data_IF_814392092831
#
_entry.id   IF_814392092831
#
_cell.length_a   1.000
_cell.length_b   1.000
_cell.length_c   1.000
_cell.angle_alpha   90.00
_cell.angle_beta   90.00
_cell.angle_gamma   90.00
#
_symmetry.space_group_name_H-M   'P 1'
#
loop_
_entity.id
_entity.type
_entity.pdbx_description
1 polymer ?
#
# COMPACT_ATOMS: atom_id res chain seq x y z
N UNK A 1 -30.95 -32.79 -4.87
CA UNK A 1 -29.98 -31.61 -5.65
C UNK A 1 -29.10 -31.24 -4.81
N UNK A 2 -27.75 -30.62 -4.72
CA UNK A 2 -26.81 -30.30 -3.59
C UNK A 2 -26.77 -28.82 -4.13
N UNK A 3 -27.26 -27.78 -3.27
CA UNK A 3 -26.96 -26.39 -4.09
C UNK A 3 -25.42 -26.53 -3.91
N UNK A 4 -24.47 -26.83 -4.85
CA UNK A 4 -22.74 -26.81 -4.55
C UNK A 4 -22.22 -25.34 -5.17
N UNK A 5 -22.85 -24.73 -6.24
CA UNK A 5 -22.15 -23.94 -7.25
C UNK A 5 -22.34 -22.53 -6.69
N UNK A 6 -23.49 -22.17 -5.61
CA UNK A 6 -23.95 -20.82 -5.68
C UNK A 6 -22.40 -20.09 -4.40
N UNK A 7 -22.09 -21.44 -3.80
CA UNK A 7 -21.40 -21.20 -2.33
C UNK A 7 -20.05 -19.93 -2.42
N UNK A 8 -19.15 -20.72 -3.53
CA UNK A 8 -17.65 -20.03 -3.82
C UNK A 8 -17.92 -18.87 -4.09
N UNK A 9 -18.62 -18.11 -5.14
CA UNK A 9 -18.81 -16.76 -5.43
C UNK A 9 -18.99 -15.81 -4.88
N UNK A 10 -20.19 -16.13 -4.34
CA UNK A 10 -20.46 -15.00 -3.01
C UNK A 10 -19.43 -14.50 -2.03
N UNK A 11 -18.78 -15.68 -1.37
CA UNK A 11 -18.07 -15.84 -0.50
C UNK A 11 -16.96 -14.78 -1.07
N UNK A 12 -16.13 -15.08 -2.32
CA UNK A 12 -14.67 -14.49 -2.76
C UNK A 12 -15.41 -13.05 -3.21
N UNK A 13 -16.41 -12.50 -3.63
CA UNK A 13 -16.68 -11.38 -3.73
C UNK A 13 -16.77 -10.52 -2.31
N UNK A 14 -17.37 -10.88 -1.38
CA UNK A 14 -17.62 -10.31 0.68
C UNK A 14 -16.56 -10.05 1.10
N UNK A 15 -15.32 -11.59 0.62
CA UNK A 15 -13.90 -11.00 1.25
C UNK A 15 -13.13 -9.82 0.42
N UNK A 16 -13.03 -9.99 -1.14
CA UNK A 16 -12.43 -8.83 -2.23
C UNK A 16 -12.94 -7.64 -1.64
N UNK A 17 -14.63 -7.25 -1.31
CA UNK A 17 -15.05 -6.49 -0.66
C UNK A 17 -14.62 -5.85 0.37
N UNK A 18 -14.01 -6.48 1.66
CA UNK A 18 -13.40 -6.30 2.48
C UNK A 18 -12.04 -6.37 2.94
N UNK A 19 -11.24 -6.50 1.63
CA UNK A 19 -9.93 -6.41 1.86
C UNK A 19 -9.78 -5.01 1.22
N UNK A 20 -10.21 -4.41 -0.04
CA UNK A 20 -10.41 -3.42 -0.41
C UNK A 20 -10.60 -2.17 0.46
N UNK A 21 -11.51 -2.52 1.74
CA UNK A 21 -11.70 -1.23 2.56
C UNK A 21 -10.91 -1.02 3.40
N UNK A 22 -10.08 -2.07 3.84
CA UNK A 22 -8.99 -2.16 5.04
C UNK A 22 -7.73 -1.81 4.76
N UNK A 23 -7.32 -1.44 3.22
CA UNK A 23 -5.89 -1.40 2.58
C UNK A 23 -5.95 -0.20 2.73
N UNK A 24 -4.85 0.35 3.34
CA UNK A 24 -4.32 1.67 3.47
C UNK A 24 -2.79 2.49 2.70
N UNK A 25 -1.79 1.04 2.35
CA UNK A 25 -0.75 1.26 1.65
C UNK A 25 -1.27 0.80 0.21
N UNK A 26 -2.18 -0.12 0.72
CA UNK A 26 -2.69 -0.96 -1.14
C UNK A 26 -3.80 -0.02 -1.89
N UNK A 27 -4.07 1.37 -1.19
CA UNK A 27 -5.02 1.96 -1.74
C UNK A 27 -4.37 2.72 -3.07
N UNK A 28 -5.09 2.59 -4.59
CA UNK A 28 -5.11 3.12 -5.58
C UNK A 28 -3.96 4.71 -5.56
N UNK A 29 -4.64 5.42 -4.54
CA UNK A 29 -4.08 6.80 -4.32
C UNK A 29 -2.45 6.55 -3.59
N UNK A 30 -2.04 5.54 -3.45
CA UNK A 30 -0.75 5.38 -2.64
C UNK A 30 0.41 4.35 -3.27
N UNK A 31 0.09 3.67 -3.90
CA UNK A 31 0.82 2.60 -4.67
C UNK A 31 -0.09 2.03 -6.17
N UNK A 32 0.72 2.37 -7.15
CA UNK A 32 0.03 1.88 -8.35
C UNK A 32 -0.11 0.54 -8.66
N UNK A 33 -1.52 -0.14 -8.96
CA UNK A 33 -1.80 -1.25 -9.20
C UNK A 33 -2.23 -1.40 -10.44
N UNK A 34 -1.45 -0.87 -11.86
CA UNK A 34 -2.03 -1.16 -13.07
C UNK A 34 -1.28 -2.43 -13.35
N UNK A 35 -0.50 -3.44 -12.80
CA UNK A 35 0.18 -4.41 -13.12
C UNK A 35 -0.79 -5.73 -12.59
N UNK A 36 -2.08 -5.15 -12.09
CA UNK A 36 -2.97 -6.72 -11.22
C UNK A 36 -3.72 -7.77 -12.04
N UNK A 37 -3.78 -7.18 -13.36
CA UNK A 37 -4.55 -7.84 -14.10
C UNK A 37 -3.11 -9.12 -15.10
N UNK A 38 -2.28 -8.81 -14.73
CA UNK A 38 -1.45 -9.64 -15.63
C UNK A 38 -0.66 -11.16 -14.55
N UNK A 39 -1.38 -11.19 -13.40
CA UNK A 39 -1.42 -11.71 -12.74
C UNK A 39 -2.17 -13.28 -12.74
N UNK A 40 -1.27 -14.24 -13.04
CA UNK A 40 -2.31 -15.83 -12.82
C UNK A 40 -1.84 -17.18 -12.21
N UNK A 41 -0.63 -17.26 -11.51
CA UNK A 41 0.10 -17.91 -10.49
C UNK A 41 0.57 -17.39 -10.09
N UNK A 42 1.39 -18.00 -8.53
CA UNK A 42 2.07 -18.02 -7.68
C UNK A 42 3.11 -17.97 -8.11
N UNK A 43 4.46 -17.01 -7.70
CA UNK A 43 5.59 -17.02 -8.56
C UNK A 43 5.66 -16.68 -10.19
N UNK A 44 4.41 -15.73 -10.55
CA UNK A 44 4.42 -14.84 -11.83
C UNK A 44 4.99 -13.88 -11.34
N UNK A 45 5.85 -13.64 -12.79
CA UNK A 45 6.71 -12.18 -13.21
C UNK A 45 5.84 -11.08 -14.13
N UNK A 46 5.78 -10.41 -13.74
CA UNK A 46 5.57 -9.01 -14.06
C UNK A 46 6.62 -7.74 -14.89
N UNK A 47 6.66 -8.08 -16.02
CA UNK A 47 8.52 -7.22 -16.73
C UNK A 47 7.90 -5.69 -16.90
N UNK A 48 8.63 -4.53 -16.04
CA UNK A 48 8.09 -3.66 -15.96
C UNK A 48 9.29 -2.51 -16.98
N UNK A 49 9.28 -2.56 -17.89
CA UNK A 49 10.27 -1.77 -18.83
C UNK A 49 10.13 -0.55 -18.92
N UNK A 50 11.33 0.19 -18.72
CA UNK A 50 11.43 1.73 -18.49
C UNK A 50 12.67 1.89 -19.63
N UNK A 51 12.53 2.96 -20.35
CA UNK A 51 13.85 3.62 -21.16
C UNK A 51 14.39 4.99 -20.68
N UNK A 52 15.69 4.77 -21.05
CA UNK A 52 16.76 5.47 -20.23
C UNK A 52 16.38 6.58 -21.09
N UNK A 53 16.42 8.02 -20.87
CA UNK A 53 16.32 9.48 -21.26
C UNK A 53 16.94 9.49 -22.39
N UNK A 54 16.40 10.25 -23.47
CA UNK A 54 17.37 10.43 -24.47
C UNK A 54 18.38 12.06 -24.56
N UNK A 55 19.76 11.96 -25.15
CA UNK A 55 20.15 13.44 -24.86
C UNK A 55 19.77 13.82 -26.13
N UNK A 56 19.48 15.43 -25.32
CA UNK A 56 19.18 15.83 -26.38
C UNK A 56 20.79 17.03 -26.88
N UNK A 57 20.44 17.20 -28.13
CA UNK A 57 21.70 17.74 -28.51
C UNK A 57 21.25 19.10 -29.56
N UNK A 58 21.88 19.99 -29.38
CA UNK A 58 21.76 21.08 -30.18
C UNK A 58 22.00 21.40 -31.74
N UNK A 59 21.46 21.42 -32.98
CA UNK A 59 21.47 21.32 -34.37
C UNK A 59 22.01 22.71 -34.36
N UNK A 60 22.88 22.80 -35.22
CA UNK A 60 23.79 24.31 -35.72
C UNK A 60 23.74 23.57 -37.55
N UNK A 61 23.42 24.67 -38.20
CA UNK A 61 23.22 23.99 -40.00
C UNK A 61 24.67 24.41 -40.24
N UNK A 62 24.81 23.07 -40.91
CA UNK A 62 25.92 22.95 -42.00
C UNK A 62 27.51 22.43 -41.01
N UNK A 63 26.76 22.19 -39.72
CA UNK A 63 28.01 21.86 -38.56
C UNK A 63 27.96 20.46 -37.93
N UNK A 64 26.34 20.33 -37.45
CA UNK A 64 26.07 19.46 -36.89
C UNK A 64 26.07 18.15 -37.66
N UNK A 65 26.42 16.95 -37.24
CA UNK A 65 26.21 15.94 -38.12
C UNK A 65 25.38 15.07 -36.49
N UNK A 66 24.22 14.61 -37.28
CA UNK A 66 23.06 13.52 -36.13
C UNK A 66 24.22 12.46 -36.74
N UNK A 67 24.15 12.49 -34.47
CA UNK A 67 24.47 10.50 -34.55
C UNK A 67 22.80 9.97 -33.63
N UNK A 68 22.46 8.57 -34.33
CA UNK A 68 21.21 8.44 -33.52
C UNK A 68 22.43 7.14 -32.56
N UNK A 69 21.23 7.70 -31.16
CA UNK A 69 21.85 6.95 -30.06
C UNK A 69 20.86 5.55 -29.67
N UNK A 70 21.11 4.54 -29.96
CA UNK A 70 20.30 3.28 -29.12
C UNK A 70 19.63 3.10 -27.97
N UNK A 71 18.28 3.11 -28.29
CA UNK A 71 17.36 2.96 -26.96
C UNK A 71 17.92 1.38 -26.62
N UNK A 72 18.44 1.78 -25.17
CA UNK A 72 18.65 0.60 -23.78
C UNK A 72 17.36 0.76 -22.82
N UNK A 73 16.97 -0.10 -23.21
CA UNK A 73 15.74 -0.94 -22.13
C UNK A 73 16.15 -1.22 -21.11
N UNK A 74 15.69 -0.84 -19.77
CA UNK A 74 15.85 -1.08 -18.72
C UNK A 74 14.86 -2.24 -18.03
N UNK A 75 15.21 -3.24 -18.05
CA UNK A 75 13.96 -3.98 -17.47
C UNK A 75 13.49 -4.38 -16.12
N UNK A 76 12.85 -4.22 -15.38
CA UNK A 76 12.66 -4.41 -14.10
C UNK A 76 11.32 -5.60 -14.02
N UNK A 77 11.62 -6.32 -12.83
CA UNK A 77 10.43 -7.85 -13.00
C UNK A 77 10.45 -7.36 -11.50
N UNK A 78 8.81 -7.23 -11.42
CA UNK A 78 7.76 -7.45 -10.05
C UNK A 78 7.44 -8.85 -10.12
N UNK A 79 8.02 -9.31 -8.87
CA UNK A 79 7.41 -11.00 -8.58
C UNK A 79 6.37 -11.20 -8.20
N UNK A 80 5.42 -11.66 -7.98
CA UNK A 80 4.26 -12.43 -7.07
C UNK A 80 5.06 -13.24 -6.00
N UNK A 81 5.40 -13.13 -4.63
CA UNK A 81 6.00 -14.10 -4.15
C UNK A 81 5.76 -14.42 -2.50
N UNK A 82 4.54 -13.73 -2.48
CA UNK A 82 3.49 -13.87 -1.19
C UNK A 82 2.65 -14.04 -1.55
N UNK A 83 2.50 -15.50 -0.89
CA UNK A 83 1.24 -16.29 -0.44
C UNK A 83 0.37 -16.63 0.43
N UNK A 84 -0.80 -16.19 0.92
CA UNK A 84 -0.87 -16.11 2.37
C UNK A 84 -2.41 -16.66 1.76
N UNK A 85 -2.88 -17.95 3.58
CA UNK A 85 -3.97 -18.62 3.23
C UNK A 85 -4.75 -18.12 4.67
N UNK A 86 -5.77 -18.64 4.26
CA UNK A 86 -7.09 -18.28 5.99
C UNK A 86 -7.54 -20.13 5.75
N UNK A 87 -7.58 -20.52 6.53
CA UNK A 87 -8.50 -21.55 6.61
C UNK A 87 -9.73 -22.08 7.92
N UNK A 88 -10.75 -22.23 8.29
CA UNK A 88 -11.55 -22.12 9.39
C UNK A 88 -12.53 -23.19 9.53
N UNK A 89 -12.78 -23.99 10.08
CA UNK A 89 -13.77 -25.17 10.44
C UNK A 89 -14.97 -24.45 10.68
N UNK A 90 -16.34 -25.17 10.62
CA UNK A 90 -17.64 -24.98 11.56
C UNK A 90 -17.92 -26.49 11.26
N UNK A 91 -18.24 -27.13 12.49
CA UNK A 91 -18.81 -27.91 13.13
C UNK A 91 -20.42 -27.98 12.60
N UNK A 92 -20.81 -29.01 12.15
CA UNK A 92 -22.31 -29.02 12.35
C UNK A 92 -23.29 -29.01 13.53
N UNK A 93 -23.27 -29.79 14.11
CA UNK A 93 -23.45 -29.62 15.90
C UNK A 93 -23.48 -28.21 16.19
N UNK A 94 -22.20 -27.66 15.86
CA UNK A 94 -22.12 -26.17 16.09
C UNK A 94 -23.23 -25.23 15.17
N UNK A 95 -22.66 -25.25 13.98
CA UNK A 95 -23.90 -24.84 12.83
C UNK A 95 -25.41 -24.67 12.94
N UNK A 96 -25.94 -25.84 13.75
CA UNK A 96 -27.00 -25.95 13.83
C UNK A 96 -27.57 -24.80 15.23
N UNK A 97 -26.87 -24.74 16.25
CA UNK A 97 -27.03 -23.90 17.14
C UNK A 97 -26.15 -22.52 16.87
N UNK A 98 -25.66 -22.17 15.86
CA UNK A 98 -24.84 -21.22 15.44
C UNK A 98 -26.47 -20.25 14.61
N UNK A 99 -26.63 -18.77 14.88
CA UNK A 99 -26.81 -17.79 14.22
C UNK A 99 -26.50 -17.79 12.98
N UNK A 100 -26.79 -17.81 11.88
CA UNK A 100 -26.07 -17.61 10.44
C UNK A 100 -25.04 -16.23 10.15
N UNK A 101 -25.08 -15.31 10.77
CA UNK A 101 -24.33 -14.15 11.31
C UNK A 101 -22.97 -14.47 11.37
N UNK A 102 -22.49 -15.66 12.19
CA UNK A 102 -21.34 -16.11 12.87
C UNK A 102 -19.99 -16.26 11.39
N UNK A 103 -20.61 -16.85 10.68
CA UNK A 103 -19.66 -17.05 9.61
C UNK A 103 -19.26 -15.96 8.56
N UNK A 104 -19.98 -15.22 8.40
CA UNK A 104 -20.02 -13.59 7.98
C UNK A 104 -19.18 -12.80 8.67
N UNK A 105 -19.17 -13.00 9.68
CA UNK A 105 -18.31 -12.19 10.79
C UNK A 105 -16.86 -12.74 10.64
N UNK A 106 -16.83 -13.97 10.77
CA UNK A 106 -15.60 -15.14 10.58
C UNK A 106 -14.75 -14.77 9.24
N UNK A 107 -15.65 -14.45 7.96
CA UNK A 107 -15.24 -14.25 6.83
C UNK A 107 -14.14 -12.95 6.91
N UNK A 108 -14.99 -12.00 7.07
CA UNK A 108 -15.28 -10.44 7.46
C UNK A 108 -13.53 -10.57 8.38
N UNK A 109 -13.65 -11.17 9.22
CA UNK A 109 -12.41 -10.91 9.97
C UNK A 109 -11.09 -11.57 9.47
N UNK A 110 -11.28 -12.77 8.36
CA UNK A 110 -10.28 -13.51 8.06
C UNK A 110 -10.10 -12.08 6.85
N UNK A 111 -10.22 -11.62 6.05
CA UNK A 111 -10.87 -10.47 5.12
C UNK A 111 -9.72 -9.38 5.75
N UNK A 112 -9.85 -8.75 6.88
CA UNK A 112 -9.37 -8.07 7.77
C UNK A 112 -8.20 -8.46 8.22
N UNK A 113 -7.41 -10.02 8.59
CA UNK A 113 -6.08 -10.07 8.63
C UNK A 113 -5.41 -10.53 7.51
N UNK A 114 -6.48 -10.99 6.20
CA UNK A 114 -5.41 -10.90 5.31
C UNK A 114 -4.88 -9.31 4.62
N UNK A 115 -5.68 -8.59 4.88
CA UNK A 115 -5.59 -6.91 3.97
C UNK A 115 -4.63 -6.73 5.26
N UNK A 116 -4.49 -6.65 6.50
CA UNK A 116 -3.59 -6.46 7.36
C UNK A 116 -1.96 -6.96 7.50
N UNK A 117 -2.08 -7.91 6.43
CA UNK A 117 -0.67 -8.32 6.43
C UNK A 117 0.15 -7.77 5.16
N UNK A 118 -1.15 -7.74 4.18
CA UNK A 118 -0.54 -7.14 2.39
C UNK A 118 0.01 -5.78 3.15
N UNK A 119 -0.98 -5.03 3.74
CA UNK A 119 -0.92 -3.60 4.44
C UNK A 119 0.90 -3.63 5.20
N UNK A 120 0.92 -4.67 5.66
CA UNK A 120 2.29 -4.58 6.67
C UNK A 120 3.72 -4.79 5.84
N UNK A 121 3.32 -5.91 4.86
CA UNK A 121 4.13 -6.01 3.70
C UNK A 121 4.88 -5.12 2.49
N UNK A 122 3.39 -4.04 2.12
CA UNK A 122 3.66 -3.27 1.45
C UNK A 122 4.43 -2.28 2.37
N UNK A 123 4.11 -1.60 3.39
CA UNK A 123 4.83 -1.02 4.45
C UNK A 123 6.57 -0.97 4.36
N UNK A 124 6.49 -2.36 4.52
CA UNK A 124 7.85 -2.83 4.48
C UNK A 124 9.07 -2.76 3.73
N UNK A 125 8.71 -1.99 2.30
CA UNK A 125 8.92 -1.66 1.57
C UNK A 125 10.22 -0.40 1.43
N UNK A 126 9.82 0.60 2.40
CA UNK A 126 10.17 1.35 2.68
C UNK A 126 11.94 1.24 2.87
N UNK A 127 12.17 0.05 3.33
CA UNK A 127 13.74 -0.54 3.07
C UNK A 127 14.32 -0.01 1.38
N UNK A 128 13.18 0.17 0.40
CA UNK A 128 13.93 0.03 -0.75
C UNK A 128 13.92 1.37 -1.47
N UNK A 129 13.52 2.14 -0.31
CA UNK A 129 13.44 3.45 -0.40
C UNK A 129 14.79 4.65 -0.30
N UNK A 130 15.72 4.82 -1.26
CA UNK A 130 16.84 5.69 -1.04
C UNK A 130 16.78 6.63 -0.26
N UNK A 131 15.60 7.82 -0.82
CA UNK A 131 15.38 9.22 -0.05
C UNK A 131 15.00 8.94 1.03
N UNK A 132 16.12 9.49 2.16
CA UNK A 132 15.21 9.68 3.58
C UNK A 132 15.77 10.71 4.57
N UNK A 133 14.88 11.45 5.12
CA UNK A 133 15.95 12.16 6.27
C UNK A 133 16.08 11.84 7.68
N UNK A 134 17.34 12.33 8.09
CA UNK A 134 17.99 11.74 9.27
C UNK A 134 16.86 11.54 10.28
N UNK A 135 17.11 10.98 11.51
CA UNK A 135 15.99 10.75 12.16
C UNK A 135 16.33 11.80 13.21
N UNK A 136 14.73 12.71 13.87
CA UNK A 136 14.52 13.37 14.55
C UNK A 136 13.38 13.31 15.70
N UNK A 137 13.38 14.06 16.43
CA UNK A 137 12.37 14.27 17.31
C UNK A 137 11.15 14.59 16.55
N UNK A 138 9.96 14.86 16.82
CA UNK A 138 8.64 14.91 16.57
C UNK A 138 7.75 15.72 17.45
N UNK A 139 7.68 16.66 17.61
CA UNK A 139 7.06 17.71 18.43
C UNK A 139 5.87 18.52 17.54
N UNK A 140 4.77 18.98 18.18
CA UNK A 140 3.74 19.95 17.64
C UNK A 140 4.13 20.41 17.24
N UNK A 141 5.53 21.44 17.35
CA UNK A 141 5.61 22.65 16.62
C UNK A 141 6.41 22.80 15.50
N UNK A 142 7.04 21.36 15.17
CA UNK A 142 7.81 21.03 14.18
C UNK A 142 7.29 19.88 13.06
N UNK A 143 6.43 19.21 13.83
CA UNK A 143 6.20 18.07 12.58
C UNK A 143 5.13 18.76 11.14
N UNK A 144 4.48 19.47 11.29
CA UNK A 144 4.07 20.07 10.50
C UNK A 144 5.31 21.24 9.14
N UNK A 145 6.22 21.33 10.10
CA UNK A 145 7.60 21.93 8.91
C UNK A 145 8.16 20.39 8.59
N UNK A 146 8.64 19.72 9.22
CA UNK A 146 9.46 18.58 8.75
C UNK A 146 8.22 17.71 7.15
N UNK A 147 7.19 17.70 7.22
CA UNK A 147 6.13 17.06 6.14
C UNK A 147 6.55 18.13 5.27
N UNK A 148 6.12 19.98 5.34
CA UNK A 148 6.67 20.78 4.11
C UNK A 148 8.02 20.54 3.49
N UNK A 149 9.18 20.20 4.77
CA UNK A 149 10.47 19.96 3.87
C UNK A 149 10.52 18.94 3.06
N UNK A 150 9.43 17.61 3.41
CA UNK A 150 9.70 16.69 2.68
C UNK A 150 8.83 16.84 1.02
N UNK A 151 7.83 17.70 0.89
CA UNK A 151 7.58 18.04 0.24
C UNK A 151 8.15 18.94 -0.99
N UNK A 152 9.46 19.70 -0.24
CA UNK A 152 10.48 20.44 -0.84
C UNK A 152 11.51 19.33 -1.78
N UNK A 153 11.79 18.25 -0.48
CA UNK A 153 12.87 17.31 -1.50
C UNK A 153 12.31 16.81 -2.54
N UNK A 154 11.00 16.05 -2.23
CA UNK A 154 10.01 16.01 -3.51
C UNK A 154 9.70 17.06 -5.18
N UNK A 155 9.95 17.83 -4.61
CA UNK A 155 9.71 19.12 -5.96
C UNK A 155 11.50 18.93 -6.66
N UNK A 156 12.03 19.46 -5.33
CA UNK A 156 13.58 19.12 -6.22
C UNK A 156 13.78 18.11 -7.00
N UNK A 157 13.33 16.52 -6.92
CA UNK A 157 13.36 15.40 -7.29
C UNK A 157 12.48 15.75 -8.60
N UNK A 158 11.63 16.36 -8.89
CA UNK A 158 10.66 16.82 -9.86
C UNK A 158 9.46 15.86 -9.91
N UNK A 159 9.21 15.43 -8.91
CA UNK A 159 8.00 14.67 -8.95
C UNK A 159 6.81 15.33 -8.83
N UNK A 160 5.59 14.62 -9.60
CA UNK A 160 4.57 15.20 -9.59
C UNK A 160 4.03 15.79 -8.83
N UNK A 161 3.11 17.15 -8.51
CA UNK A 161 2.79 17.66 -7.22
C UNK A 161 1.28 16.92 -7.33
N UNK A 162 0.63 16.77 -7.89
CA UNK A 162 -0.97 15.92 -8.27
C UNK A 162 -0.68 14.91 -7.46
N UNK A 163 -1.46 14.28 -6.65
CA UNK A 163 -1.56 13.15 -6.08
C UNK A 163 -0.28 12.42 -5.21
N UNK A 164 0.10 13.31 -4.60
CA UNK A 164 1.06 12.68 -3.53
C UNK A 164 0.16 13.00 -2.12
N UNK A 165 0.69 11.64 -1.33
CA UNK A 165 0.73 11.31 -0.33
C UNK A 165 1.49 11.31 1.11
N UNK A 166 1.22 10.82 2.20
CA UNK A 166 2.29 10.77 2.97
C UNK A 166 1.38 9.95 4.07
N UNK A 167 2.18 8.77 4.64
CA UNK A 167 1.24 7.59 5.23
C UNK A 167 1.71 8.05 6.98
N UNK A 168 1.34 8.70 7.96
CA UNK A 168 1.63 8.94 8.96
C UNK A 168 1.12 8.03 10.24
N UNK A 169 1.39 7.79 10.95
CA UNK A 169 1.06 6.67 12.25
C UNK A 169 0.41 8.18 13.26
N UNK A 170 -0.44 7.68 14.08
CA UNK A 170 -1.87 8.13 14.57
C UNK A 170 -1.35 9.08 15.82
N UNK A 171 -0.08 8.30 16.07
CA UNK A 171 0.37 9.71 17.07
C UNK A 171 1.06 10.59 16.79
N UNK A 172 1.61 10.77 15.35
CA UNK A 172 2.07 12.21 14.85
C UNK A 172 1.04 12.52 13.99
N UNK A 173 -0.48 11.91 13.70
CA UNK A 173 -1.50 12.58 13.31
C UNK A 173 -2.00 13.48 14.46
N UNK A 174 -2.14 13.17 15.70
CA UNK A 174 -2.46 13.79 17.01
C UNK A 174 -1.47 15.18 17.19
N UNK A 175 -0.32 14.92 17.11
CA UNK A 175 0.76 16.35 16.98
C UNK A 175 0.00 17.52 15.81
N UNK A 176 0.09 16.51 14.76
CA UNK A 176 -0.42 17.62 13.56
C UNK A 176 -1.84 18.30 13.58
N UNK A 177 -2.91 17.74 14.84
CA UNK A 177 -4.10 18.22 15.03
C UNK A 177 -3.64 19.85 16.67
N UNK A 178 -2.54 19.34 16.82
CA UNK A 178 -1.94 20.44 17.84
C UNK A 178 -1.52 21.31 17.56
N UNK A 179 -1.16 21.66 15.92
CA UNK A 179 0.08 22.40 15.72
C UNK A 179 -1.00 24.00 15.08
N UNK A 180 -0.73 24.70 15.75
CA UNK A 180 -1.72 26.12 15.72
C UNK A 180 -1.81 26.48 13.76
N UNK A 181 -0.32 26.19 13.30
CA UNK A 181 -0.01 26.95 11.78
C UNK A 181 -0.79 25.71 11.02
N UNK A 182 -1.01 24.46 11.19
CA UNK A 182 -2.04 23.31 10.46
C UNK A 182 -3.44 23.68 10.75
N UNK A 183 -3.55 24.06 11.70
CA UNK A 183 -5.26 24.15 12.06
C UNK A 183 -5.71 25.80 11.53
N UNK A 184 -4.87 26.58 11.76
CA UNK A 184 -5.21 27.76 11.16
C UNK A 184 -5.02 27.71 9.25
N UNK A 185 -4.35 26.73 8.74
CA UNK A 185 -4.47 26.54 7.27
C UNK A 185 -5.50 25.40 6.82
N UNK A 186 -6.35 24.69 7.60
CA UNK A 186 -7.18 24.25 7.54
C UNK A 186 -8.05 24.22 8.06
N UNK A 187 -9.02 25.10 8.29
CA UNK A 187 -10.83 25.17 9.22
C UNK A 187 -11.50 24.27 9.01
N UNK A 188 -11.01 23.25 7.91
CA UNK A 188 -11.94 21.65 8.15
C UNK A 188 -11.58 20.76 8.61
N UNK A 189 -10.30 20.90 9.13
CA UNK A 189 -9.71 19.85 10.19
C UNK A 189 -9.85 20.42 11.81
N UNK A 190 -10.13 21.54 11.85
CA UNK A 190 -10.01 22.25 13.37
C UNK A 190 -11.56 21.59 13.18
N UNK A 191 -12.61 21.85 12.46
CA UNK A 191 -13.80 21.61 12.96
C UNK A 191 -14.19 19.78 13.18
N UNK A 192 -13.65 19.26 12.06
CA UNK A 192 -14.28 17.90 11.98
C UNK A 192 -12.88 16.95 12.48
N UNK A 193 -12.20 16.81 13.38
CA UNK A 193 -10.66 16.18 13.59
C UNK A 193 -10.04 15.71 12.20
N UNK A 194 -10.35 15.83 11.11
CA UNK A 194 -9.99 15.13 9.89
C UNK A 194 -8.69 15.72 9.34
N UNK A 195 -7.50 15.00 8.98
CA UNK A 195 -6.15 15.79 8.45
C UNK A 195 -6.41 15.19 6.98
N UNK A 196 -6.52 16.73 6.73
CA UNK A 196 -6.40 16.93 4.81
C UNK A 196 -5.52 16.51 4.30
N UNK A 197 -5.04 17.78 4.01
CA UNK A 197 -3.51 18.04 3.16
C UNK A 197 -2.48 19.07 3.78
N UNK A 198 -1.37 18.13 3.66
CA UNK A 198 -0.01 18.92 4.09
C UNK A 198 0.49 19.21 2.78
N UNK A 199 1.29 20.93 2.49
CA UNK A 199 1.98 21.20 1.25
C UNK A 199 2.00 19.92 -0.04
N UNK A 200 0.11 20.07 -0.39
CA UNK A 200 -0.05 19.04 -1.65
C UNK A 200 -0.33 17.73 -1.07
N UNK A 201 -0.14 17.19 0.17
CA UNK A 201 0.17 15.76 0.05
C UNK A 201 -0.89 14.94 1.02
N UNK A 202 -1.83 14.00 0.55
CA UNK A 202 -2.91 14.13 1.40
C UNK A 202 -2.24 12.81 2.31
N UNK A 203 -2.76 13.02 3.70
CA UNK A 203 -2.75 12.70 5.33
C UNK A 203 -3.20 11.74 5.19
N UNK A 204 -2.56 10.44 5.01
CA UNK A 204 -3.27 9.05 5.53
C UNK A 204 -2.73 8.05 7.07
N UNK A 205 -3.73 8.10 7.82
CA UNK A 205 -3.29 7.80 8.57
C UNK A 205 -3.30 6.16 9.07
N UNK A 206 -2.51 5.13 9.10
CA UNK A 206 -2.24 4.05 9.74
C UNK A 206 -1.56 3.75 10.90
N UNK A 207 -1.94 2.58 11.64
CA UNK A 207 -1.23 2.06 12.33
C UNK A 207 -0.12 0.84 12.06
N UNK A 208 -0.04 0.80 10.69
CA UNK A 208 0.86 0.02 9.97
C UNK A 208 2.08 0.27 9.71
N UNK A 209 2.56 1.79 9.99
CA UNK A 209 3.89 2.56 9.66
C UNK A 209 4.66 1.72 10.45
N UNK A 210 5.96 1.72 9.55
CA UNK A 210 7.36 0.92 9.91
C UNK A 210 7.73 1.82 11.08
N UNK A 211 8.54 0.52 12.04
CA UNK A 211 8.76 1.01 13.38
C UNK A 211 10.67 0.09 13.38
N UNK A 212 11.65 1.34 13.97
CA UNK A 212 12.86 0.44 14.32
C UNK A 212 13.10 0.97 15.43
N UNK A 213 13.66 0.18 16.39
CA UNK A 213 14.48 0.38 17.58
C UNK A 213 14.16 0.15 18.42
N UNK A 214 13.89 0.09 20.29
CA UNK A 214 13.63 -0.21 21.17
C UNK A 214 13.06 1.15 21.83
N UNK A 215 14.45 1.89 22.05
CA UNK A 215 13.99 3.41 22.39
C UNK A 215 14.87 4.14 22.22
N UNK A 216 15.32 5.32 21.53
CA UNK A 216 13.75 6.17 20.86
C UNK A 216 13.24 5.09 20.27
N UNK A 217 11.82 4.69 20.05
CA UNK A 217 11.21 4.02 19.15
C UNK A 217 11.20 4.85 17.41
N UNK A 218 11.38 4.73 16.24
CA UNK A 218 12.12 5.77 15.22
C UNK A 218 10.57 4.60 14.31
N UNK A 219 9.87 6.05 13.72
CA UNK A 219 9.03 5.41 12.90
C UNK A 219 9.35 5.95 11.76
N UNK A 220 8.87 5.53 10.39
CA UNK A 220 9.40 5.68 8.96
C UNK A 220 7.74 5.77 8.21
N UNK A 221 7.60 7.05 7.88
CA UNK A 221 6.93 7.61 7.23
C UNK A 221 6.82 7.97 5.66
N UNK A 222 6.35 6.95 5.03
CA UNK A 222 6.26 7.30 3.61
C UNK A 222 5.49 8.09 2.85
N UNK A 223 6.19 8.89 2.61
CA UNK A 223 5.79 9.89 1.49
C UNK A 223 6.09 10.23 0.22
N UNK A 224 5.59 10.73 -1.39
CA UNK A 224 5.81 10.62 -2.29
C UNK A 224 4.38 10.71 -3.27
N UNK A 225 4.58 9.75 -4.51
CA UNK A 225 3.47 9.81 -5.24
C UNK A 225 3.71 8.03 -5.88
N UNK A 226 2.34 7.85 -5.94
CA UNK A 226 1.72 6.49 -6.49
C UNK A 226 2.61 5.85 -7.25
N UNK A 227 2.91 5.89 -8.15
CA UNK A 227 4.47 5.30 -9.31
C UNK A 227 5.45 5.05 -8.63
N UNK A 228 6.24 5.76 -7.48
CA UNK A 228 7.17 5.17 -7.14
C UNK A 228 7.03 3.71 -6.87
N UNK A 229 5.91 3.21 -6.33
CA UNK A 229 6.01 1.70 -6.26
C UNK A 229 5.27 0.68 -7.12
N UNK A 230 4.82 0.15 -6.79
CA UNK A 230 3.73 -1.08 -7.58
C UNK A 230 3.50 -2.37 -6.77
N UNK A 231 1.64 -2.40 -6.70
CA UNK A 231 1.57 -3.60 -5.65
C UNK A 231 0.09 -4.56 -6.79
N UNK A 232 0.72 -5.38 -6.17
CA UNK A 232 -0.53 -6.26 -7.31
C UNK A 232 -0.44 -7.75 -6.83
N UNK A 233 -1.88 -7.78 -6.18
CA UNK A 233 -2.82 -8.79 -5.75
C UNK A 233 -3.86 -9.87 -6.78
N UNK A 234 -4.16 -11.01 -5.76
CA UNK A 234 -4.93 -11.77 -6.51
C UNK A 234 -5.26 -12.54 -5.81
N UNK A 235 -6.96 -12.85 -5.24
CA UNK A 235 -7.68 -13.82 -4.43
C UNK A 235 -7.43 -15.02 -5.31
N UNK A 236 -7.29 -15.75 -5.28
CA UNK A 236 -6.78 -16.98 -6.36
C UNK A 236 -8.15 -17.96 -5.84
N UNK A 237 -8.38 -18.28 -5.23
CA UNK A 237 -9.91 -18.77 -4.68
C UNK A 237 -10.24 -18.83 -3.24
N UNK A 238 -11.76 -18.90 -2.98
CA UNK A 238 -11.91 -19.19 -1.62
C UNK A 238 -12.78 -20.35 -1.75
N UNK A 239 -13.10 -21.32 -1.08
CA UNK A 239 -13.75 -22.70 -1.38
C UNK A 239 -14.29 -23.16 0.10
N UNK A 240 -15.35 -23.33 0.40
CA UNK A 240 -16.28 -24.26 0.78
C UNK A 240 -16.04 -25.72 0.58
N UNK A 241 -15.65 -26.57 1.51
CA UNK A 241 -15.20 -27.96 1.44
C UNK A 241 -15.32 -28.61 2.84
N UNK A 242 -16.38 -29.92 2.30
CA UNK A 242 -17.00 -30.88 3.24
C UNK A 242 -15.48 -31.50 3.77
N UNK A 243 -15.56 -32.01 5.23
CA UNK A 243 -14.25 -32.69 5.71
C UNK A 243 -14.37 -33.68 5.58
N UNK A 244 -13.43 -34.50 5.42
CA UNK A 244 -13.58 -36.21 5.06
C UNK A 244 -13.47 -36.42 6.66
N UNK A 245 -12.90 -36.05 7.67
CA UNK A 245 -12.47 -36.63 8.70
C UNK A 245 -13.65 -36.30 9.99
N UNK A 246 -14.89 -35.10 9.86
CA UNK A 246 -15.39 -34.79 10.82
C UNK A 246 -16.65 -34.20 9.93
N UNK A 247 -17.55 -34.06 10.95
CA UNK A 247 -18.98 -33.72 10.70
C UNK A 247 -18.86 -31.99 10.42
N UNK A 248 -17.70 -31.50 9.51
CA UNK A 248 -17.79 -30.05 9.48
C UNK A 248 -17.49 -29.30 8.15
N UNK A 249 -18.12 -28.36 7.57
CA UNK A 249 -18.08 -27.48 6.85
C UNK A 249 -16.43 -26.47 6.73
N UNK A 250 -15.30 -26.60 6.08
CA UNK A 250 -14.27 -25.90 6.01
C UNK A 250 -14.05 -25.24 5.35
N UNK A 251 -13.96 -23.44 5.53
CA UNK A 251 -13.65 -22.46 4.21
C UNK A 251 -12.48 -22.20 4.70
N UNK A 252 -11.59 -22.18 3.21
CA UNK A 252 -10.39 -21.41 3.32
C UNK A 252 -10.38 -20.63 2.08
N UNK A 253 -8.92 -19.88 1.87
CA UNK A 253 -8.79 -18.88 1.10
C UNK A 253 -7.23 -18.71 0.62
N UNK A 254 -7.21 -18.42 -0.29
CA UNK A 254 -5.38 -18.06 -1.19
C UNK A 254 -5.81 -16.44 -1.01
N UNK A 255 -4.77 -16.04 -0.91
CA UNK A 255 -4.38 -14.82 -1.86
C UNK A 255 -3.21 -14.38 -2.00
N UNK A 256 -2.93 -13.83 -3.42
CA UNK A 256 -1.28 -14.13 -3.53
C UNK A 256 -1.13 -12.75 -3.98
N UNK A 257 0.03 -12.26 -3.51
CA UNK A 257 0.69 -11.04 -3.28
C UNK A 257 2.10 -10.38 -4.35
N UNK A 258 2.49 -9.39 -4.67
CA UNK A 258 3.37 -8.82 -4.88
C UNK A 258 3.63 -7.32 -5.01
N UNK A 259 4.94 -6.84 -4.42
CA UNK A 259 4.91 -5.43 -4.62
C UNK A 259 6.21 -5.05 -4.45
N UNK A 260 6.66 -3.66 -5.29
CA UNK A 260 7.91 -3.65 -5.67
C UNK A 260 8.03 -2.19 -5.64
N UNK A 261 9.27 -1.41 -5.40
CA UNK A 261 9.80 -0.01 -5.25
C UNK A 261 9.94 -0.25 -6.89
N UNK A 262 9.30 0.76 -8.00
CA UNK A 262 9.82 1.12 -9.01
C UNK A 262 10.87 1.83 -9.63
N UNK A 263 10.09 3.23 -8.75
CA UNK A 263 11.12 4.67 -8.96
C UNK A 263 11.05 5.13 -7.38
N UNK A 264 12.42 4.77 -6.96
CA UNK A 264 12.51 5.08 -5.39
C UNK A 264 12.88 6.77 -4.98
N UNK A 265 12.84 7.44 -6.56
CA UNK A 265 13.09 8.89 -6.28
C UNK A 265 11.94 9.98 -6.22
N UNK A 266 11.07 9.17 -6.49
CA UNK A 266 9.19 8.96 -5.96
C UNK A 266 9.13 9.40 -4.90
N UNK A 267 9.35 8.75 -4.00
CA UNK A 267 9.06 8.29 -2.67
C UNK A 267 10.13 9.14 -1.75
N UNK A 268 9.82 9.08 -1.03
CA UNK A 268 10.65 9.64 0.34
C UNK A 268 10.41 9.23 1.66
N UNK A 269 11.78 8.61 2.75
CA UNK A 269 11.16 8.30 4.08
C UNK A 269 11.08 9.29 4.95
N UNK A 270 10.96 10.00 5.82
CA UNK A 270 10.46 10.91 6.61
C UNK A 270 10.75 10.23 8.24
N UNK A 271 12.05 10.04 9.01
CA UNK A 271 11.99 9.28 9.55
C UNK A 271 12.07 10.10 11.51
N UNK A 272 11.15 9.80 12.21
CA UNK A 272 10.48 10.65 13.41
C UNK A 272 10.21 9.65 14.41
N UNK A 273 11.13 9.97 15.63
CA UNK A 273 10.70 9.83 17.06
C UNK A 273 9.83 10.52 17.71
N UNK A 274 9.20 10.14 18.73
CA UNK A 274 8.18 10.47 19.87
C UNK A 274 9.18 11.45 20.62
#
# INVERSE_FOLDING_TARGET
>A
MAITNMIPQIWSARLLLALEKSLVFGQSGVVNTDYEGDIRADGDRVHIHSFNDLTVGTYVKNSTTISYELLTDARQTLLIDQSKYFAFKVDDVDAAQMRPKIVDAATNRAGYQLSEVADRYLAGLYTGITNFTATSAATSANIYQKLVETAVELDELNVPQQGRFAVVPPWVAGLLLQNSTFLAASAQSALNGAIGQVAGMSILVSNNVPTTGTAPVVSHIVAGHPMGWTFAQQITDVEGIRLEGSFADGVRGLHLYGAKVIQPDALHVLRVNP
#
